data_IF_977653048835
#
_entry.id   IF_977653048835
#
_cell.length_a   1.000
_cell.length_b   1.000
_cell.length_c   1.000
_cell.angle_alpha   90.00
_cell.angle_beta   90.00
_cell.angle_gamma   90.00
#
_symmetry.space_group_name_H-M   'P 1'
#
loop_
_entity.id
_entity.type
_entity.pdbx_description
1 polymer ?
#
# COMPACT_ATOMS: atom_id res chain seq x y z
N UNK A 1 -9.64 18.00 18.01
CA UNK A 1 -9.42 16.75 18.62
C UNK A 1 -10.46 16.35 17.50
N UNK A 2 -9.84 15.48 16.80
CA UNK A 2 -10.73 14.59 15.27
C UNK A 2 -10.86 13.22 16.06
N UNK A 3 -11.50 13.24 17.55
CA UNK A 3 -11.33 11.61 17.87
C UNK A 3 -12.62 10.65 17.02
N UNK A 4 -13.57 11.23 16.05
CA UNK A 4 -14.20 10.49 15.88
C UNK A 4 -14.56 10.95 14.03
N UNK A 5 -14.59 9.52 13.41
CA UNK A 5 -14.98 9.83 11.53
C UNK A 5 -16.01 9.54 11.89
N UNK A 6 -16.87 11.17 11.59
CA UNK A 6 -18.73 10.93 11.36
C UNK A 6 -19.14 9.87 10.16
N UNK A 7 -18.28 10.07 8.81
CA UNK A 7 -18.65 9.37 7.86
C UNK A 7 -17.35 8.87 7.32
N UNK A 8 -17.29 7.61 6.69
CA UNK A 8 -16.31 6.79 5.36
C UNK A 8 -17.61 6.70 4.70
N UNK A 9 -16.80 7.13 3.33
CA UNK A 9 -17.70 6.93 2.21
C UNK A 9 -16.58 6.29 1.48
N UNK A 10 -16.43 5.08 0.98
CA UNK A 10 -15.16 4.70 0.24
C UNK A 10 -15.17 5.39 -1.61
N UNK A 11 -14.91 6.07 -1.72
CA UNK A 11 -14.66 6.70 -3.28
C UNK A 11 -14.39 5.71 -3.84
N UNK A 12 -15.28 5.48 -4.87
CA UNK A 12 -15.42 4.35 -6.28
C UNK A 12 -14.46 4.74 -7.10
N UNK A 13 -12.88 4.74 -6.48
CA UNK A 13 -11.41 4.62 -7.17
C UNK A 13 -10.87 3.49 -6.54
N UNK A 14 -11.10 2.52 -7.28
CA UNK A 14 -9.66 1.27 -7.37
C UNK A 14 -8.68 1.89 -8.03
N UNK A 15 -7.52 2.49 -7.62
CA UNK A 15 -6.71 2.88 -7.35
C UNK A 15 -5.78 1.19 -6.10
N UNK A 16 -5.57 0.38 -6.57
CA UNK A 16 -4.82 -0.61 -6.05
C UNK A 16 -3.68 -0.25 -5.62
N UNK A 17 -3.44 0.92 -5.17
CA UNK A 17 -2.37 1.58 -4.49
C UNK A 17 -1.83 1.17 -3.23
N UNK A 18 -3.20 0.16 -2.57
CA UNK A 18 -3.01 -0.80 -1.30
C UNK A 18 -3.60 -1.73 -1.66
N UNK A 19 -2.87 -3.52 -1.70
CA UNK A 19 -3.61 -4.50 -1.84
C UNK A 19 -2.96 -5.48 -1.07
N UNK A 20 -3.52 -6.68 -1.08
CA UNK A 20 -3.38 -8.02 -0.25
C UNK A 20 -2.30 -8.86 -1.10
N UNK A 21 -1.12 -8.97 -0.86
CA UNK A 21 -0.44 -10.16 -1.90
C UNK A 21 -1.36 -11.64 -1.06
N UNK A 22 -1.28 -12.19 -2.04
CA UNK A 22 -1.99 -13.78 -2.04
C UNK A 22 -0.55 -14.67 -1.02
N UNK A 23 0.00 -14.59 -1.68
CA UNK A 23 1.76 -15.54 -1.40
C UNK A 23 1.42 -15.20 0.12
N UNK A 24 1.44 -14.27 0.03
CA UNK A 24 2.54 -14.00 2.05
C UNK A 24 1.31 -13.40 2.75
N UNK A 25 0.15 -13.38 2.46
CA UNK A 25 -0.94 -13.07 2.79
C UNK A 25 -0.70 -11.14 3.93
N UNK A 26 0.00 -10.43 2.97
CA UNK A 26 0.62 -9.36 4.11
C UNK A 26 0.08 -7.90 2.88
N UNK A 27 0.12 -7.06 3.83
CA UNK A 27 -0.53 -6.10 2.49
C UNK A 27 0.83 -5.27 2.28
N UNK A 28 0.74 -4.84 0.96
CA UNK A 28 1.82 -4.15 -0.08
C UNK A 28 1.19 -2.78 -0.53
N UNK A 29 1.92 -1.94 -0.78
CA UNK A 29 1.37 -0.61 -1.30
C UNK A 29 2.32 -0.46 -2.05
N UNK A 30 2.03 0.63 -3.47
CA UNK A 30 2.62 0.85 -4.50
C UNK A 30 3.87 1.96 -4.38
N UNK A 31 4.83 2.23 -4.80
CA UNK A 31 5.69 3.13 -4.25
C UNK A 31 5.10 4.65 -4.45
N UNK A 32 3.93 4.97 -5.72
CA UNK A 32 3.19 6.40 -5.68
C UNK A 32 2.44 6.90 -4.01
N UNK A 33 1.68 5.41 -3.26
CA UNK A 33 1.13 5.43 -2.29
C UNK A 33 2.50 5.99 -1.00
N UNK A 34 3.55 5.06 -1.23
CA UNK A 34 4.61 5.85 0.21
C UNK A 34 4.92 7.30 -0.39
N UNK A 35 5.01 7.44 -1.33
CA UNK A 35 5.69 9.06 -2.21
C UNK A 35 4.84 10.01 -1.55
N UNK A 36 3.30 9.96 -1.59
CA UNK A 36 2.31 10.87 -1.22
C UNK A 36 1.97 10.85 0.05
N UNK A 37 1.86 9.57 1.06
CA UNK A 37 2.36 9.62 2.62
C UNK A 37 3.39 10.41 3.19
N UNK A 38 4.43 10.21 2.79
CA UNK A 38 5.41 10.88 3.02
C UNK A 38 5.42 12.13 2.68
N UNK A 39 5.25 12.58 1.23
CA UNK A 39 4.60 14.30 1.48
C UNK A 39 3.26 15.03 1.98
N UNK A 40 2.56 14.15 2.32
CA UNK A 40 1.43 14.78 3.27
C UNK A 40 1.86 14.51 4.83
N UNK A 41 2.81 14.00 4.95
CA UNK A 41 2.85 13.54 6.45
C UNK A 41 2.31 12.75 7.33
N UNK A 42 2.05 11.92 6.74
CA UNK A 42 0.63 11.08 7.63
C UNK A 42 1.34 10.23 8.46
N UNK A 43 0.64 10.25 9.86
CA UNK A 43 1.14 9.82 10.99
C UNK A 43 0.81 8.31 11.19
N UNK A 44 1.27 7.06 11.38
CA UNK A 44 0.97 6.21 11.90
C UNK A 44 0.84 4.93 11.07
N UNK A 45 2.10 5.71 9.51
CA UNK A 45 2.08 4.58 8.23
C UNK A 45 3.59 4.40 9.20
N UNK A 46 3.85 2.91 8.67
CA UNK A 46 5.66 2.26 9.15
C UNK A 46 5.56 1.52 7.37
N UNK A 47 6.15 1.64 6.52
CA UNK A 47 6.72 1.27 5.51
C UNK A 47 7.75 0.29 5.51
N UNK A 48 8.02 -0.58 5.07
CA UNK A 48 9.18 -1.48 4.66
C UNK A 48 9.65 -2.01 3.42
N UNK A 49 10.68 -2.29 3.43
CA UNK A 49 11.31 -2.32 2.21
C UNK A 49 10.72 -4.23 1.57
N UNK A 50 10.25 -4.22 0.54
CA UNK A 50 10.18 -5.21 -0.04
C UNK A 50 11.42 -6.43 -0.20
N UNK A 51 11.59 -7.50 0.80
CA UNK A 51 12.60 -8.49 0.35
C UNK A 51 12.88 -8.26 -1.03
N UNK A 52 14.18 -8.53 -1.65
CA UNK A 52 14.37 -8.67 -2.88
C UNK A 52 14.52 -10.34 -3.69
N UNK A 53 14.21 -11.41 -2.52
CA UNK A 53 13.28 -12.45 -2.84
C UNK A 53 11.96 -12.43 -3.65
N UNK A 54 11.22 -11.14 -3.37
CA UNK A 54 9.82 -11.76 -3.93
C UNK A 54 9.60 -10.05 -5.05
N UNK A 55 10.51 -10.56 -5.92
CA UNK A 55 10.82 -9.91 -6.86
C UNK A 55 10.05 -11.18 -7.95
N UNK A 56 8.59 -10.09 -8.44
CA UNK A 56 7.58 -10.52 -9.55
C UNK A 56 8.42 -10.77 -10.76
N UNK A 57 9.08 -11.71 -11.10
CA UNK A 57 9.60 -11.92 -12.45
C UNK A 57 8.71 -12.75 -13.14
N UNK A 58 7.88 -11.99 -14.47
CA UNK A 58 7.01 -12.46 -15.38
C UNK A 58 7.24 -13.51 -16.56
N UNK A 59 8.89 -12.92 -16.54
CA UNK A 59 9.66 -13.56 -17.54
C UNK A 59 10.80 -15.11 -16.57
N UNK A 60 10.71 -14.88 -15.64
CA UNK A 60 10.94 -16.32 -14.50
C UNK A 60 10.59 -17.55 -15.39
N UNK A 61 11.23 -18.19 -16.07
CA UNK A 61 10.87 -19.44 -16.72
C UNK A 61 10.54 -19.31 -18.38
N UNK A 62 10.83 -18.22 -19.37
CA UNK A 62 10.93 -17.73 -20.80
C UNK A 62 12.39 -18.03 -20.97
#
# INVERSE_FOLDING_TARGET
>A
MYDRIDRFVPADIAYPALFVCIETGALFCTESLKRESEVRVLKGLKFQPIDDKYKYDPFAGL
#
